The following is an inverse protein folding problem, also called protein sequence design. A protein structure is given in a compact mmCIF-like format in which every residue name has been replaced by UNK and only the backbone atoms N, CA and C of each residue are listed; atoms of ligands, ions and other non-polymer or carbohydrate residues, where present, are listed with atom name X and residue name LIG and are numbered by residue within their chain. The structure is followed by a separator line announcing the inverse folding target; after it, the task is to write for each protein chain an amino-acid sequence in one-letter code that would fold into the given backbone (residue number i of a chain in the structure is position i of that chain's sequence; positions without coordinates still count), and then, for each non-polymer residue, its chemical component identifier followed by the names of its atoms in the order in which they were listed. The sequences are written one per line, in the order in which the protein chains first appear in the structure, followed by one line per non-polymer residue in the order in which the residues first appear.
data_IF_970497787900
#
_entry.id   IF_970497787900
#
_cell.length_a   1.000
_cell.length_b   1.000
_cell.length_c   1.000
_cell.angle_alpha   90.00
_cell.angle_beta   90.00
_cell.angle_gamma   90.00
#
_symmetry.space_group_name_H-M   'P 1'
#
loop_
_entity.id
_entity.type
_entity.pdbx_description
1 polymer ?
#
# COMPACT_ATOMS: atom_id res chain seq x y z
N UNK A 1 -40.40 -36.50 -32.39
CA UNK A 1 -41.43 -36.36 -31.41
C UNK A 1 -41.54 -35.37 -30.28
N UNK A 2 -42.07 -34.09 -30.53
CA UNK A 2 -42.44 -33.07 -29.53
C UNK A 2 -41.57 -32.12 -28.77
N UNK A 3 -40.77 -31.03 -28.63
CA UNK A 3 -41.46 -29.59 -28.44
C UNK A 3 -41.84 -29.60 -27.51
N UNK A 4 -41.66 -28.82 -26.82
CA UNK A 4 -42.16 -27.36 -26.27
C UNK A 4 -41.63 -26.70 -25.50
N UNK A 5 -40.79 -25.06 -25.65
CA UNK A 5 -41.35 -23.97 -26.22
C UNK A 5 -41.75 -23.40 -24.64
N UNK A 6 -41.57 -22.39 -23.99
CA UNK A 6 -42.35 -21.09 -23.73
C UNK A 6 -41.17 -20.22 -22.92
N UNK A 7 -40.69 -19.28 -23.43
CA UNK A 7 -41.47 -18.19 -23.71
C UNK A 7 -41.86 -17.65 -22.90
N UNK A 8 -40.79 -16.12 -21.84
CA UNK A 8 -41.45 -14.82 -21.94
C UNK A 8 -42.01 -14.72 -20.38
N UNK A 9 -41.30 -13.47 -19.87
CA UNK A 9 -42.22 -12.14 -19.47
C UNK A 9 -41.27 -11.10 -18.58
N UNK A 10 -40.15 -10.51 -18.99
CA UNK A 10 -40.43 -8.96 -19.54
C UNK A 10 -41.84 -8.48 -18.58
N UNK A 11 -41.26 -7.21 -17.12
CA UNK A 11 -41.85 -6.23 -16.53
C UNK A 11 -40.96 -5.42 -15.77
N UNK A 12 -40.37 -4.28 -16.95
CA UNK A 12 -40.51 -3.11 -17.17
C UNK A 12 -41.56 -2.46 -15.61
N UNK A 13 -40.56 -1.26 -15.33
CA UNK A 13 -40.76 -0.23 -14.86
C UNK A 13 -41.71 0.33 -13.44
N UNK A 14 -41.22 0.95 -13.11
CA UNK A 14 -41.75 2.57 -12.63
C UNK A 14 -40.36 3.25 -11.80
N UNK A 15 -40.13 4.29 -12.18
CA UNK A 15 -40.44 5.78 -12.00
C UNK A 15 -41.42 6.24 -10.21
N UNK A 16 -40.72 7.04 -9.74
CA UNK A 16 -40.66 7.81 -8.67
C UNK A 16 -40.12 9.24 -8.42
N UNK A 17 -39.85 10.15 -8.95
CA UNK A 17 -39.11 11.39 -8.36
C UNK A 17 -40.45 11.80 -7.65
N UNK A 18 -39.59 12.42 -6.43
CA UNK A 18 -40.19 13.77 -6.12
C UNK A 18 -39.16 14.40 -5.34
N UNK A 19 -38.59 15.53 -5.85
CA UNK A 19 -38.50 17.26 -5.92
C UNK A 19 -39.68 17.72 -4.61
N UNK A 20 -38.73 18.24 -3.73
CA UNK A 20 -39.07 19.50 -3.08
C UNK A 20 -37.66 20.11 -2.41
N UNK A 21 -37.26 21.40 -3.10
CA UNK A 21 -37.04 22.54 -2.27
C UNK A 21 -37.63 22.95 -1.33
N UNK A 22 -37.26 23.78 -0.65
CA UNK A 22 -37.59 24.88 0.01
C UNK A 22 -36.37 25.70 0.64
N UNK A 23 -36.70 26.84 -0.28
CA UNK A 23 -35.67 28.21 0.32
C UNK A 23 -36.52 28.60 1.05
N UNK A 24 -35.99 29.62 2.82
CA UNK A 24 -36.13 30.64 2.90
C UNK A 24 -35.30 31.11 3.58
N UNK A 25 -34.46 32.27 3.03
CA UNK A 25 -34.65 33.70 3.08
C UNK A 25 -35.07 34.76 4.14
N UNK A 26 -34.00 35.28 4.43
CA UNK A 26 -34.14 36.74 4.56
C UNK A 26 -34.58 36.89 6.42
N UNK A 27 -34.63 37.87 7.30
CA UNK A 27 -34.63 39.43 7.25
C UNK A 27 -33.65 39.88 8.20
N UNK A 28 -32.58 40.78 8.00
CA UNK A 28 -32.22 41.68 8.98
C UNK A 28 -33.38 42.78 8.69
N UNK A 29 -33.72 43.80 10.21
CA UNK A 29 -33.58 45.05 9.88
C UNK A 29 -33.07 45.64 10.87
N UNK A 30 -32.35 46.56 11.27
CA UNK A 30 -32.44 48.12 11.39
C UNK A 30 -33.14 48.39 12.79
N UNK A 31 -31.98 49.12 13.34
CA UNK A 31 -32.13 50.51 13.74
C UNK A 31 -33.19 51.35 15.01
N UNK A 32 -32.05 51.71 16.04
CA UNK A 32 -32.39 52.87 16.54
C UNK A 32 -31.72 53.31 17.91
N UNK A 33 -30.69 54.29 17.32
CA UNK A 33 -30.46 54.80 18.94
C UNK A 33 -31.68 55.94 19.28
N UNK A 34 -32.13 56.83 20.10
CA UNK A 34 -30.95 57.74 20.53
C UNK A 34 -31.27 57.71 22.38
N UNK A 35 -29.88 58.28 22.40
CA UNK A 35 -30.56 59.51 24.19
C UNK A 35 -29.49 59.15 25.24
N UNK A 36 -28.71 59.32 25.72
CA UNK A 36 -28.51 60.74 26.42
C UNK A 36 -28.76 60.12 27.99
N UNK A 37 -27.91 59.67 28.81
CA UNK A 37 -27.70 60.70 30.31
C UNK A 37 -26.40 60.67 30.58
N UNK A 38 -25.70 61.90 30.56
CA UNK A 38 -24.42 62.21 31.80
C UNK A 38 -24.76 62.02 33.14
N UNK A 39 -23.54 61.48 33.46
CA UNK A 39 -23.02 61.54 35.29
C UNK A 39 -22.00 61.17 34.94
N UNK A 40 -21.28 62.06 35.65
CA UNK A 40 -20.10 62.20 36.15
C UNK A 40 -19.85 61.65 37.04
N UNK A 41 -18.47 60.66 37.03
CA UNK A 41 -18.09 60.55 38.56
C UNK A 41 -16.31 60.56 38.45
N UNK A 42 -16.05 61.82 38.66
CA UNK A 42 -14.41 62.33 38.54
C UNK A 42 -14.18 61.18 39.94
N UNK A 43 -12.76 60.72 40.06
CA UNK A 43 -11.56 60.33 40.93
C UNK A 43 -12.12 58.77 41.36
N UNK A 44 -10.93 57.72 40.84
CA UNK A 44 -9.89 57.60 41.77
C UNK A 44 -8.86 57.24 41.05
N UNK A 45 -7.52 57.73 40.72
CA UNK A 45 -6.35 57.09 40.17
C UNK A 45 -5.97 55.96 40.54
N UNK A 46 -6.36 55.22 39.84
CA UNK A 46 -5.15 54.43 39.76
C UNK A 46 -4.38 53.02 40.39
N UNK A 47 -4.86 51.73 40.23
CA UNK A 47 -4.40 50.78 40.52
C UNK A 47 -3.68 50.04 39.98
N UNK A 48 -4.68 50.73 38.30
CA UNK A 48 -3.93 50.11 36.86
C UNK A 48 -2.45 50.42 36.35
N UNK A 49 -2.41 51.95 37.25
CA UNK A 49 -0.74 52.48 36.63
C UNK A 49 0.34 51.34 37.51
N UNK A 50 0.00 51.10 38.41
CA UNK A 50 1.02 50.52 39.09
C UNK A 50 1.30 49.09 38.79
N UNK A 51 0.65 48.10 37.88
CA UNK A 51 0.68 47.09 37.54
C UNK A 51 1.55 47.31 36.28
N UNK A 52 1.80 48.14 35.64
CA UNK A 52 2.50 48.56 34.29
C UNK A 52 3.77 49.09 34.99
N UNK A 53 4.06 49.78 36.23
CA UNK A 53 5.70 49.93 36.19
C UNK A 53 6.53 49.14 36.44
N UNK A 54 5.53 47.52 37.27
CA UNK A 54 6.51 46.68 37.44
C UNK A 54 7.02 46.24 36.68
N UNK A 55 6.74 45.67 35.05
CA UNK A 55 7.16 45.21 33.93
C UNK A 55 8.63 45.90 33.45
N UNK A 56 8.79 46.70 33.82
CA UNK A 56 9.94 47.02 33.51
C UNK A 56 11.20 45.89 33.92
N UNK A 57 11.08 44.51 33.98
CA UNK A 57 12.07 43.79 34.22
C UNK A 57 13.22 43.57 33.23
N UNK A 58 14.35 43.87 33.93
CA UNK A 58 15.82 43.52 33.08
C UNK A 58 15.10 42.56 31.96
N UNK A 59 14.98 43.37 31.13
CA UNK A 59 15.43 42.39 29.27
C UNK A 59 16.81 41.91 29.09
N UNK A 60 17.37 41.26 30.28
CA UNK A 60 18.75 41.11 29.74
C UNK A 60 19.24 40.51 28.24
N UNK A 61 19.37 41.73 27.15
CA UNK A 61 19.71 41.34 26.53
C UNK A 61 19.80 39.92 25.46
N UNK A 62 20.39 39.05 26.70
CA UNK A 62 20.59 37.69 25.83
C UNK A 62 19.43 37.02 25.85
N UNK A 63 18.32 37.13 26.73
CA UNK A 63 17.32 36.24 26.66
C UNK A 63 16.75 36.08 25.39
N UNK A 64 16.41 36.97 24.83
CA UNK A 64 15.41 37.01 23.31
C UNK A 64 16.51 36.28 22.01
N UNK A 65 17.84 36.62 22.00
CA UNK A 65 18.74 35.74 20.76
C UNK A 65 18.52 34.01 21.95
N UNK A 66 18.95 33.67 23.03
CA UNK A 66 18.48 32.42 23.45
C UNK A 66 17.43 31.87 23.60
N UNK A 67 15.91 32.27 23.19
CA UNK A 67 14.93 32.17 23.00
C UNK A 67 14.71 31.75 21.67
N UNK A 68 15.48 32.28 20.77
CA UNK A 68 15.50 32.02 19.62
C UNK A 68 16.16 31.07 18.61
N UNK A 69 17.50 30.91 19.22
CA UNK A 69 18.39 30.16 18.99
C UNK A 69 17.87 28.30 19.19
N UNK A 70 16.87 28.67 20.96
CA UNK A 70 16.13 27.30 20.94
C UNK A 70 15.18 27.12 19.99
N UNK A 71 14.08 27.85 19.40
CA UNK A 71 13.62 27.73 18.91
C UNK A 71 13.90 27.92 17.30
N UNK A 72 14.91 27.77 16.87
CA UNK A 72 15.65 27.45 15.83
C UNK A 72 16.04 26.05 15.65
N UNK A 73 16.72 25.47 16.37
CA UNK A 73 17.13 23.92 16.82
C UNK A 73 15.82 23.35 17.14
N UNK A 74 15.06 23.56 17.99
CA UNK A 74 13.44 22.66 17.80
C UNK A 74 13.24 22.85 16.89
N UNK A 75 13.00 24.07 15.87
CA UNK A 75 12.45 23.54 14.39
C UNK A 75 13.02 22.53 13.48
N UNK A 76 14.07 22.35 13.35
CA UNK A 76 15.39 21.97 12.83
C UNK A 76 15.09 20.22 13.53
N UNK A 77 14.65 19.95 14.94
CA UNK A 77 14.83 18.96 15.74
C UNK A 77 13.63 18.25 15.01
N UNK A 78 11.93 19.34 14.78
CA UNK A 78 11.33 18.59 14.09
C UNK A 78 10.82 18.36 13.00
N UNK A 79 11.64 19.17 12.14
CA UNK A 79 12.15 19.31 10.46
C UNK A 79 12.85 17.62 10.64
N UNK A 80 13.64 17.65 10.82
CA UNK A 80 14.88 15.78 10.82
C UNK A 80 13.94 14.88 11.38
N UNK A 81 13.05 14.91 12.67
CA UNK A 81 11.97 14.04 12.96
C UNK A 81 11.12 13.79 12.17
N UNK A 82 9.86 14.49 11.46
CA UNK A 82 9.50 14.52 10.26
C UNK A 82 9.87 13.97 9.08
N UNK A 83 11.18 14.37 8.85
CA UNK A 83 12.20 13.75 7.81
C UNK A 83 12.16 12.15 7.78
N UNK A 84 12.48 11.93 8.91
CA UNK A 84 13.17 10.49 9.22
C UNK A 84 11.50 9.48 9.26
N UNK A 85 10.63 10.27 10.41
CA UNK A 85 9.41 9.22 10.33
C UNK A 85 8.53 9.10 9.44
N UNK A 86 8.20 10.42 8.56
CA UNK A 86 7.30 10.64 7.39
C UNK A 86 7.90 9.96 6.31
N UNK A 87 8.89 10.23 5.75
CA UNK A 87 9.45 10.46 4.49
C UNK A 87 10.49 9.18 4.24
N UNK A 88 10.92 8.55 5.24
CA UNK A 88 11.46 6.99 4.96
C UNK A 88 10.49 5.83 4.44
N UNK A 89 9.48 6.02 5.35
CA UNK A 89 8.21 5.04 4.85
C UNK A 89 7.69 4.71 3.62
N UNK A 90 7.40 6.27 3.51
CA UNK A 90 7.16 7.02 2.01
C UNK A 90 7.72 6.04 0.69
N UNK A 91 8.55 6.09 1.06
CA UNK A 91 9.81 5.88 -0.52
C UNK A 91 10.07 3.89 -0.35
N UNK A 92 9.92 3.61 1.19
CA UNK A 92 9.81 2.08 0.82
C UNK A 92 8.29 1.64 0.78
N UNK A 93 7.50 2.28 0.20
CA UNK A 93 6.37 2.04 -0.67
C UNK A 93 5.33 2.55 -1.71
N UNK A 94 6.58 3.66 -2.18
CA UNK A 94 6.54 4.51 -3.71
C UNK A 94 6.40 3.40 -4.48
N UNK A 95 5.43 3.78 -5.39
CA UNK A 95 5.66 3.12 -6.82
C UNK A 95 6.99 2.33 -7.28
N UNK A 96 8.03 3.08 -7.21
CA UNK A 96 9.28 1.86 -7.46
C UNK A 96 9.36 0.85 -6.53
N UNK A 97 8.94 0.81 -5.52
CA UNK A 97 9.11 -0.18 -4.35
C UNK A 97 8.26 -1.40 -4.84
N UNK A 98 6.90 -0.76 -5.48
CA UNK A 98 5.80 -1.77 -5.62
C UNK A 98 6.16 -2.05 -7.17
N UNK A 99 7.12 -1.53 -7.52
CA UNK A 99 7.63 -1.81 -9.17
C UNK A 99 8.78 -3.36 -8.84
N UNK A 100 9.44 -3.14 -8.60
CA UNK A 100 10.91 -3.81 -7.27
C UNK A 100 9.71 -5.48 -6.73
N UNK A 101 8.86 -5.26 -6.10
CA UNK A 101 8.27 -6.32 -5.24
C UNK A 101 7.48 -6.60 -6.77
N UNK A 102 6.83 -6.32 -7.78
CA UNK A 102 6.31 -7.04 -8.63
C UNK A 102 7.17 -7.56 -9.70
N UNK A 103 8.32 -7.32 -9.72
CA UNK A 103 9.38 -7.66 -10.74
C UNK A 103 10.19 -9.17 -9.81
N UNK A 104 10.46 -8.74 -8.57
CA UNK A 104 10.67 -10.10 -8.03
C UNK A 104 10.01 -11.58 -7.51
N UNK A 105 8.48 -10.72 -7.70
CA UNK A 105 7.23 -11.79 -7.63
C UNK A 105 7.81 -12.22 -9.18
N UNK A 106 7.29 -12.01 -10.24
CA UNK A 106 7.50 -12.38 -11.43
C UNK A 106 8.44 -13.12 -11.62
N UNK A 107 9.71 -12.44 -11.50
CA UNK A 107 10.74 -13.43 -11.73
C UNK A 107 10.96 -14.28 -11.02
N UNK A 108 10.69 -14.59 -9.71
CA UNK A 108 10.70 -15.73 -8.91
C UNK A 108 9.43 -16.83 -9.41
N UNK A 109 8.64 -16.47 -9.63
CA UNK A 109 7.27 -17.49 -10.29
C UNK A 109 7.40 -18.16 -11.10
N UNK A 110 8.21 -17.51 -12.19
CA UNK A 110 8.97 -17.56 -13.80
C UNK A 110 9.91 -18.77 -12.91
N UNK A 111 10.60 -18.52 -12.10
CA UNK A 111 11.73 -19.42 -12.17
C UNK A 111 11.98 -20.66 -11.19
N UNK A 112 10.67 -20.65 -10.35
CA UNK A 112 9.80 -21.58 -9.46
C UNK A 112 9.09 -22.80 -10.07
N UNK A 113 8.31 -21.79 -11.09
CA UNK A 113 7.72 -22.81 -12.27
C UNK A 113 8.29 -23.41 -13.42
N UNK A 114 9.26 -23.14 -14.24
CA UNK A 114 9.65 -23.33 -15.10
C UNK A 114 11.27 -24.38 -14.88
N UNK A 115 11.00 -25.37 -15.72
CA UNK A 115 12.52 -26.71 -15.11
C UNK A 115 12.17 -27.19 -16.48
N UNK A 116 13.47 -28.02 -16.92
CA UNK A 116 13.61 -29.30 -18.39
C UNK A 116 14.27 -30.21 -17.43
N UNK A 117 13.96 -31.49 -17.91
CA UNK A 117 14.57 -32.73 -17.14
C UNK A 117 16.40 -32.42 -17.47
N UNK A 118 16.92 -31.83 -18.49
CA UNK A 118 18.15 -31.72 -18.91
C UNK A 118 18.59 -30.67 -18.09
N UNK A 119 18.20 -29.73 -17.28
CA UNK A 119 18.45 -28.93 -16.63
C UNK A 119 18.39 -28.65 -15.08
N UNK A 120 17.37 -29.61 -14.13
CA UNK A 120 17.08 -30.06 -13.38
C UNK A 120 17.21 -29.07 -12.04
N UNK A 121 18.88 -29.36 -12.01
CA UNK A 121 20.21 -28.74 -10.71
C UNK A 121 20.28 -27.27 -10.54
N UNK A 122 20.71 -26.90 -12.08
CA UNK A 122 20.51 -25.60 -12.38
C UNK A 122 18.98 -24.81 -11.94
N UNK A 123 17.90 -25.20 -12.71
CA UNK A 123 16.78 -24.71 -12.45
C UNK A 123 16.33 -24.43 -11.56
N UNK A 124 16.25 -25.52 -10.69
CA UNK A 124 16.20 -25.59 -9.35
C UNK A 124 16.73 -24.23 -8.14
N UNK A 125 18.43 -24.53 -8.64
CA UNK A 125 18.92 -23.81 -7.98
C UNK A 125 18.72 -21.83 -7.94
N UNK A 126 18.71 -21.89 -9.59
CA UNK A 126 17.69 -20.46 -9.73
C UNK A 126 16.77 -20.19 -9.23
N UNK A 127 15.86 -21.06 -8.84
CA UNK A 127 14.77 -21.13 -8.12
C UNK A 127 14.64 -20.93 -6.70
N UNK A 128 16.02 -21.76 -5.77
CA UNK A 128 15.91 -21.45 -4.38
C UNK A 128 16.40 -19.95 -4.58
N UNK A 129 17.18 -19.25 -5.19
CA UNK A 129 17.85 -18.09 -5.40
C UNK A 129 16.68 -16.95 -4.98
N UNK A 130 15.38 -16.96 -5.11
CA UNK A 130 14.09 -16.21 -5.48
C UNK A 130 13.92 -16.17 -4.33
N UNK A 131 13.83 -17.43 -3.53
CA UNK A 131 13.03 -17.68 -2.19
C UNK A 131 13.53 -17.57 -0.75
N UNK A 132 12.88 -17.48 0.23
CA UNK A 132 13.73 -17.89 1.51
C UNK A 132 12.44 -18.27 2.34
N UNK A 133 12.57 -18.35 4.00
CA UNK A 133 12.32 -18.77 4.70
C UNK A 133 11.62 -20.56 4.98
N UNK A 134 10.74 -20.82 5.18
CA UNK A 134 9.76 -21.76 5.35
C UNK A 134 9.48 -22.46 4.09
N UNK A 135 9.22 -21.77 3.10
CA UNK A 135 8.98 -21.86 1.32
C UNK A 135 9.93 -22.53 0.61
N UNK A 136 11.62 -22.04 1.47
CA UNK A 136 12.21 -22.39 0.58
C UNK A 136 12.77 -23.94 0.70
N UNK A 137 12.76 -23.87 2.54
CA UNK A 137 13.36 -25.30 2.50
C UNK A 137 12.14 -26.41 2.22
N UNK A 138 10.13 -25.69 2.26
CA UNK A 138 9.73 -26.96 1.68
C UNK A 138 9.64 -26.96 -0.13
N UNK A 139 10.08 -25.95 -0.68
CA UNK A 139 10.31 -25.90 -2.13
C UNK A 139 11.75 -26.81 -2.53
N UNK A 140 13.06 -26.92 -1.54
CA UNK A 140 13.90 -27.86 -1.51
C UNK A 140 13.55 -29.42 -1.70
N UNK A 141 12.71 -29.48 -0.15
CA UNK A 141 12.39 -30.57 -0.21
C UNK A 141 11.47 -31.48 -1.39
N UNK A 142 10.44 -30.94 -1.65
CA UNK A 142 9.82 -31.03 -2.79
C UNK A 142 9.95 -31.50 -3.96
N UNK A 143 10.73 -30.10 -4.75
CA UNK A 143 11.78 -30.41 -5.63
C UNK A 143 12.63 -31.64 -5.90
N UNK A 144 13.17 -32.21 -4.55
CA UNK A 144 14.06 -33.35 -4.78
C UNK A 144 13.75 -34.73 -4.50
N UNK A 145 12.73 -34.81 -3.96
CA UNK A 145 11.87 -35.73 -3.54
C UNK A 145 10.62 -36.38 -4.48
N UNK A 146 10.02 -35.45 -5.02
CA UNK A 146 8.58 -35.41 -6.03
C UNK A 146 9.11 -35.22 -7.19
N UNK A 147 9.40 -33.96 -7.48
CA UNK A 147 9.43 -33.27 -8.83
C UNK A 147 10.76 -33.67 -9.67
N UNK A 148 12.00 -33.66 -8.92
CA UNK A 148 13.29 -34.02 -9.63
C UNK A 148 12.90 -35.80 -10.61
N UNK A 149 12.81 -36.55 -9.78
CA UNK A 149 12.21 -38.07 -9.74
C UNK A 149 11.36 -38.11 -11.10
N UNK A 150 9.81 -37.55 -10.93
CA UNK A 150 9.33 -37.72 -11.85
C UNK A 150 9.85 -36.57 -13.26
N UNK A 151 9.88 -35.51 -12.89
CA UNK A 151 10.73 -35.40 -14.23
C UNK A 151 11.51 -35.74 -15.43
N UNK A 152 12.69 -36.46 -14.63
CA UNK A 152 13.65 -36.96 -15.09
C UNK A 152 12.90 -38.69 -15.15
N UNK A 153 12.23 -39.84 -14.60
CA UNK A 153 11.51 -40.55 -15.58
C UNK A 153 10.16 -39.96 -16.65
N UNK A 154 9.66 -39.18 -16.65
CA UNK A 154 8.54 -38.67 -17.82
C UNK A 154 9.09 -37.59 -18.58
N UNK A 155 10.13 -37.37 -18.79
CA UNK A 155 10.42 -36.11 -19.67
C UNK A 155 9.72 -35.05 -19.33
N UNK A 156 9.69 -34.48 -18.25
CA UNK A 156 8.61 -33.13 -17.71
C UNK A 156 9.42 -32.21 -18.04
N UNK A 157 8.76 -31.30 -19.23
CA UNK A 157 9.21 -29.57 -19.10
C UNK A 157 8.26 -28.54 -18.84
N UNK A 158 8.58 -27.89 -17.97
CA UNK A 158 7.10 -26.95 -17.72
C UNK A 158 7.95 -25.51 -18.13
N UNK A 159 7.32 -24.59 -18.47
CA UNK A 159 7.72 -22.79 -18.51
C UNK A 159 6.68 -22.05 -18.33
N UNK A 160 6.73 -21.25 -17.50
CA UNK A 160 5.81 -20.63 -16.96
C UNK A 160 5.96 -18.88 -17.67
N UNK A 161 4.88 -18.20 -18.16
CA UNK A 161 4.94 -17.24 -17.81
C UNK A 161 3.84 -16.12 -17.16
N UNK A 162 4.45 -15.11 -16.46
CA UNK A 162 3.35 -14.29 -15.72
C UNK A 162 2.85 -13.16 -16.81
N UNK A 163 1.40 -13.24 -16.89
CA UNK A 163 0.64 -12.53 -17.91
C UNK A 163 0.33 -11.32 -17.21
N UNK A 164 0.14 -10.93 -16.14
CA UNK A 164 -0.20 -9.61 -15.36
C UNK A 164 0.16 -10.07 -14.08
N UNK A 165 0.26 -8.89 -13.78
CA UNK A 165 0.85 -8.65 -11.66
C UNK A 165 0.60 -7.42 -10.97
N UNK A 166 0.04 -7.63 -10.14
CA UNK A 166 -0.62 -6.05 -9.28
C UNK A 166 -0.30 -6.43 -8.05
N UNK A 167 0.45 -5.44 -7.27
CA UNK A 167 0.58 -5.29 -5.97
C UNK A 167 -0.95 -5.42 -5.16
N UNK A 168 -1.46 -6.20 -3.94
CA UNK A 168 -2.75 -6.29 -2.97
C UNK A 168 -1.91 -5.93 -1.92
N UNK A 169 -0.91 -6.07 -1.40
CA UNK A 169 -0.31 -5.26 -0.47
C UNK A 169 1.37 -4.47 -0.34
N UNK A 170 1.22 -3.78 0.05
CA UNK A 170 2.87 -3.36 0.19
C UNK A 170 3.27 -2.69 1.51
N UNK A 171 4.72 -3.22 2.30
CA UNK A 171 5.30 -2.86 3.19
C UNK A 171 6.71 -2.45 3.41
N UNK A 172 7.12 -2.07 4.33
CA UNK A 172 8.82 -1.68 3.84
C UNK A 172 9.59 -2.92 3.75
N UNK A 173 9.11 -4.12 4.53
CA UNK A 173 9.84 -5.21 4.47
C UNK A 173 9.22 -6.70 3.96
N UNK A 174 7.80 -6.06 3.68
CA UNK A 174 6.67 -7.28 3.37
C UNK A 174 6.49 -6.83 2.09
N UNK A 175 5.60 -7.30 0.83
CA UNK A 175 4.75 -7.68 -0.16
C UNK A 175 3.75 -8.19 -0.42
N UNK A 176 2.38 -8.12 -0.42
CA UNK A 176 1.54 -9.03 -1.44
C UNK A 176 1.27 -8.68 -2.70
N UNK A 177 1.66 -10.05 -3.56
CA UNK A 177 1.42 -10.03 -4.99
C UNK A 177 0.80 -10.75 -5.83
N UNK A 178 -0.28 -10.12 -6.67
CA UNK A 178 -1.10 -11.41 -7.11
C UNK A 178 -0.57 -11.40 -8.36
N UNK A 179 -0.45 -12.70 -8.93
CA UNK A 179 -0.27 -13.32 -10.59
C UNK A 179 -0.99 -14.04 -11.29
N UNK A 180 -1.43 -13.64 -12.03
CA UNK A 180 -2.03 -14.83 -13.36
C UNK A 180 -0.79 -15.17 -14.21
N UNK A 181 -0.65 -16.05 -14.27
CA UNK A 181 0.42 -17.03 -14.98
C UNK A 181 -0.10 -17.97 -15.63
N UNK A 182 0.71 -17.83 -17.14
CA UNK A 182 0.79 -19.22 -17.84
C UNK A 182 1.69 -20.02 -17.69
N UNK A 183 1.09 -21.67 -18.17
CA UNK A 183 1.94 -22.27 -17.67
C UNK A 183 1.52 -23.44 -18.86
N UNK A 184 2.78 -23.99 -19.64
CA UNK A 184 3.10 -25.21 -20.38
C UNK A 184 3.93 -25.95 -20.65
N UNK A 185 2.84 -27.34 -20.32
CA UNK A 185 3.81 -28.56 -19.61
C UNK A 185 3.71 -29.42 -21.01
N UNK A 186 4.92 -29.97 -21.04
CA UNK A 186 4.96 -31.51 -22.10
C UNK A 186 5.63 -32.30 -21.22
N UNK A 187 5.62 -33.68 -21.92
CA UNK A 187 6.08 -34.82 -21.00
C UNK A 187 6.18 -35.93 -22.48
N UNK A 188 6.71 -36.96 -21.92
CA UNK A 188 7.38 -38.26 -23.00
C UNK A 188 5.66 -38.21 -23.70
N UNK A 189 4.96 -38.99 -22.54
CA UNK A 189 3.32 -39.40 -22.48
C UNK A 189 2.61 -38.32 -23.35
N UNK A 190 2.90 -36.98 -23.29
CA UNK A 190 2.30 -35.79 -23.61
C UNK A 190 3.49 -35.27 -24.73
N UNK A 191 3.94 -35.43 -25.92
CA UNK A 191 4.46 -34.66 -26.89
C UNK A 191 3.81 -33.31 -27.07
N UNK A 192 2.87 -32.95 -27.67
CA UNK A 192 2.10 -31.86 -27.27
C UNK A 192 2.31 -30.83 -25.93
N UNK A 193 2.45 -29.50 -25.93
CA UNK A 193 2.11 -28.46 -25.18
C UNK A 193 0.44 -28.65 -24.11
N UNK A 194 0.62 -28.92 -22.97
CA UNK A 194 -0.65 -28.51 -22.01
C UNK A 194 -0.31 -27.18 -21.45
N UNK A 195 -1.63 -26.14 -21.77
CA UNK A 195 -1.16 -25.24 -21.25
C UNK A 195 -2.50 -24.98 -20.25
N UNK A 196 -1.82 -24.50 -18.72
CA UNK A 196 -2.85 -24.02 -17.99
C UNK A 196 -2.27 -22.47 -17.30
N UNK A 197 -3.70 -22.26 -17.32
CA UNK A 197 -3.92 -20.28 -16.60
C UNK A 197 -4.19 -20.77 -14.88
N UNK A 198 -3.18 -19.97 -14.08
CA UNK A 198 -3.55 -20.39 -12.79
C UNK A 198 -3.61 -18.72 -12.06
N UNK A 199 -4.05 -18.28 -10.76
CA UNK A 199 -3.88 -17.02 -10.23
C UNK A 199 -3.25 -17.68 -9.17
N UNK A 200 -2.07 -16.83 -9.05
CA UNK A 200 -1.51 -17.64 -7.61
C UNK A 200 -1.00 -15.87 -6.41
N UNK A 201 -1.36 -16.32 -5.57
CA UNK A 201 -0.61 -14.65 -4.41
C UNK A 201 0.58 -15.39 -3.50
N UNK A 202 1.42 -14.19 -3.91
CA UNK A 202 3.20 -14.20 -3.58
C UNK A 202 2.86 -13.27 -2.58
N UNK A 203 3.68 -13.63 -1.14
CA UNK A 203 3.92 -13.20 -0.14
C UNK A 203 5.84 -13.27 -0.55
N UNK A 204 5.69 -11.86 -0.37
CA UNK A 204 7.66 -11.49 -0.54
C UNK A 204 7.87 -10.88 0.76
N UNK A 205 8.96 -11.14 1.22
CA UNK A 205 10.11 -10.26 2.44
C UNK A 205 11.45 -9.80 2.20
N UNK A 206 11.66 -8.68 2.60
CA UNK A 206 12.87 -8.26 1.68
C UNK A 206 13.90 -8.72 2.84
N UNK A 207 14.69 -9.65 2.68
CA UNK A 207 16.21 -9.78 3.15
C UNK A 207 17.31 -9.29 2.34
N UNK A 208 18.14 -8.21 3.33
CA UNK A 208 19.49 -7.80 2.80
C UNK A 208 19.24 -6.80 1.99
N UNK A 209 17.99 -6.52 1.60
CA UNK A 209 17.69 -5.04 0.57
C UNK A 209 17.01 -6.03 -0.92
N UNK A 210 16.82 -7.36 -0.73
CA UNK A 210 16.50 -8.29 -1.94
C UNK A 210 15.23 -8.69 -1.25
N UNK A 211 14.11 -8.71 -2.40
CA UNK A 211 12.67 -9.18 -2.51
C UNK A 211 12.98 -10.48 -2.47
N UNK A 212 12.51 -11.72 -1.65
CA UNK A 212 12.75 -13.08 -1.76
C UNK A 212 10.65 -13.59 -1.21
N UNK A 213 10.77 -14.77 -2.18
CA UNK A 213 9.68 -15.08 -1.87
C UNK A 213 9.57 -16.13 -0.46
N UNK A 214 8.41 -15.23 0.25
CA UNK A 214 8.44 -16.67 1.78
C UNK A 214 6.96 -17.43 1.70
N UNK A 215 6.08 -17.04 0.43
CA UNK A 215 4.74 -17.71 0.65
C UNK A 215 4.52 -17.89 -0.96
N UNK A 216 3.86 -18.83 -1.37
CA UNK A 216 3.89 -19.45 -2.63
C UNK A 216 1.82 -19.88 -2.77
N UNK A 217 0.63 -19.36 -2.79
CA UNK A 217 -0.23 -19.97 -2.66
C UNK A 217 -1.39 -19.60 -3.65
N UNK A 218 -1.81 -20.44 -4.56
CA UNK A 218 -2.80 -20.74 -5.79
C UNK A 218 -3.83 -20.18 -4.70
N UNK A 219 -4.72 -19.71 -5.79
CA UNK A 219 -5.97 -18.41 -5.51
C UNK A 219 -6.97 -19.19 -6.70
#
# INVERSE_FOLDING_TARGET
VTADEKSVEETTAAEGSTEAEETTKAEAPAEAEPAEDVEDYDKAPGRWKRLAAQAKTRSSGKVIPAMLALFVVASLALLGGLYWFSYRPDRATDAAAAKSAISAASDGTVAVLSYSPDTLDRDFSSAKSHLTGDFLSYYDQFTQQIVAPAAKQKSVKTSAVVLRAAVSDLHPDSAVVLLFVNQSTQSKDRPEPTFTNSSVTVTLTKANGKWLISSFNPV
#
